data_IF_026900471354
#
_entry.id   IF_026900471354
#
_cell.length_a   1.000
_cell.length_b   1.000
_cell.length_c   1.000
_cell.angle_alpha   90.00
_cell.angle_beta   90.00
_cell.angle_gamma   90.00
#
_symmetry.space_group_name_H-M   'P 1'
#
loop_
_entity.id
_entity.type
_entity.pdbx_description
1 polymer ?
#
# COMPACT_ATOMS: atom_id res chain seq x y z
N UNK A 1 -10.28 -24.73 1.83
CA UNK A 1 -9.13 -24.23 1.64
C UNK A 1 -7.65 -22.95 2.04
N UNK A 2 -7.97 -22.93 3.57
CA UNK A 2 -7.35 -22.15 4.82
C UNK A 2 -5.75 -22.62 4.78
N UNK A 3 -5.81 -23.83 5.33
CA UNK A 3 -4.53 -24.48 5.15
C UNK A 3 -3.52 -24.34 3.61
N UNK A 4 -3.83 -24.01 3.06
CA UNK A 4 -2.95 -23.99 1.63
C UNK A 4 -2.50 -22.03 2.12
N UNK A 5 -3.46 -21.51 2.15
CA UNK A 5 -3.01 -20.09 2.37
C UNK A 5 -1.67 -19.81 4.19
N UNK A 6 -1.97 -20.43 4.87
CA UNK A 6 -1.37 -20.87 5.84
C UNK A 6 -0.17 -21.38 5.83
N UNK A 7 -0.24 -22.95 4.56
CA UNK A 7 1.58 -23.04 4.74
C UNK A 7 2.03 -22.26 3.07
N UNK A 8 1.40 -21.69 2.29
CA UNK A 8 2.00 -21.10 1.31
C UNK A 8 2.42 -19.36 2.11
N UNK A 9 2.07 -18.85 2.52
CA UNK A 9 2.28 -17.67 3.54
C UNK A 9 3.95 -17.79 4.03
N UNK A 10 4.26 -18.47 4.80
CA UNK A 10 5.16 -18.27 5.09
C UNK A 10 6.25 -18.82 4.17
N UNK A 11 6.04 -19.72 3.02
CA UNK A 11 7.11 -20.47 1.96
C UNK A 11 7.37 -18.76 1.02
N UNK A 12 5.95 -18.45 1.05
CA UNK A 12 6.14 -16.91 0.25
C UNK A 12 6.51 -15.57 0.64
N UNK A 13 6.67 -15.68 2.38
CA UNK A 13 7.83 -14.84 2.70
C UNK A 13 8.79 -14.58 2.94
N UNK A 14 9.40 -16.01 2.86
CA UNK A 14 10.38 -16.20 2.91
C UNK A 14 11.30 -16.41 1.65
N UNK A 15 10.64 -16.34 0.56
CA UNK A 15 11.11 -15.76 -0.20
C UNK A 15 10.83 -14.21 -1.47
N UNK A 16 10.15 -13.68 -0.35
CA UNK A 16 9.76 -12.04 -0.26
C UNK A 16 10.67 -11.57 0.95
N UNK A 17 11.37 -12.07 1.00
CA UNK A 17 12.49 -11.56 2.74
C UNK A 17 13.57 -10.47 1.29
N UNK A 18 12.79 -9.57 1.61
CA UNK A 18 14.04 -8.41 1.25
C UNK A 18 13.75 -7.74 1.86
N UNK A 19 15.37 -6.39 1.73
CA UNK A 19 15.95 -5.91 3.14
C UNK A 19 14.82 -4.70 3.58
N UNK A 20 14.51 -4.80 4.73
CA UNK A 20 13.82 -3.69 5.66
C UNK A 20 13.59 -2.13 4.90
N UNK A 21 14.34 -2.10 4.12
CA UNK A 21 14.75 -0.56 3.38
C UNK A 21 13.56 -0.68 2.02
N UNK A 22 13.80 -1.77 1.75
CA UNK A 22 12.55 -1.71 0.14
C UNK A 22 10.85 -1.11 0.60
N UNK A 23 10.82 -0.39 -0.69
CA UNK A 23 9.23 0.15 -0.67
C UNK A 23 8.19 -0.68 -0.67
N UNK A 24 8.26 -2.21 -0.90
CA UNK A 24 7.87 -3.33 -0.41
C UNK A 24 7.49 -3.21 0.99
N UNK A 25 8.51 -3.66 1.74
CA UNK A 25 8.50 -3.64 3.07
C UNK A 25 7.84 -2.62 3.92
N UNK A 26 7.97 -1.71 3.83
CA UNK A 26 7.54 0.13 4.03
C UNK A 26 6.15 -0.11 4.04
N UNK A 27 5.44 -0.99 2.97
CA UNK A 27 3.87 -0.44 2.80
C UNK A 27 3.81 -1.95 4.04
N UNK A 28 3.90 -3.05 3.65
CA UNK A 28 4.29 -3.75 5.27
C UNK A 28 4.05 -3.08 6.40
N UNK A 29 5.31 -2.28 6.96
CA UNK A 29 5.04 -1.92 8.25
C UNK A 29 3.81 -0.42 8.28
N UNK A 30 3.25 -0.18 7.45
CA UNK A 30 2.44 1.10 7.41
C UNK A 30 0.97 0.31 6.93
N UNK A 31 0.99 -0.85 7.20
CA UNK A 31 -0.72 -1.52 6.04
C UNK A 31 -1.76 -0.91 6.66
N UNK A 32 -2.20 -0.93 7.79
CA UNK A 32 -3.34 -0.03 8.55
C UNK A 32 -3.52 1.00 7.74
N UNK A 33 -2.78 2.65 7.61
CA UNK A 33 -3.35 3.55 7.44
C UNK A 33 -3.46 3.16 5.55
N UNK A 34 -2.44 2.29 4.90
CA UNK A 34 -2.28 2.29 3.22
C UNK A 34 -4.05 1.31 3.09
N UNK A 35 -4.43 0.53 3.88
CA UNK A 35 -5.71 -0.60 3.73
C UNK A 35 -6.81 0.67 4.28
N UNK A 36 -6.62 1.33 4.93
CA UNK A 36 -7.79 2.42 5.39
C UNK A 36 -8.21 3.82 3.91
N UNK A 37 -6.89 3.78 3.20
CA UNK A 37 -6.72 4.80 2.20
C UNK A 37 -7.46 4.02 0.64
N UNK A 38 -6.85 2.64 1.05
CA UNK A 38 -6.99 1.55 -0.48
C UNK A 38 -8.65 1.40 -0.47
N UNK A 39 -9.27 1.35 0.39
CA UNK A 39 -10.41 1.31 0.81
C UNK A 39 -11.78 2.16 0.58
N UNK A 40 -10.94 3.61 0.67
CA UNK A 40 -11.68 5.03 0.19
C UNK A 40 -11.38 4.82 -1.59
N UNK A 41 -10.08 5.40 -2.00
CA UNK A 41 -10.08 4.61 -3.01
C UNK A 41 -10.67 4.17 -4.15
N UNK A 42 -11.00 2.88 -3.17
CA UNK A 42 -11.56 2.17 -4.22
C UNK A 42 -13.14 2.33 -4.35
N UNK A 43 -13.97 2.90 -3.29
CA UNK A 43 -15.15 3.53 -3.29
C UNK A 43 -15.26 4.39 -4.21
N UNK A 44 -14.35 5.75 -4.21
CA UNK A 44 -13.62 6.84 -5.40
C UNK A 44 -13.74 6.21 -6.65
N UNK A 45 -13.19 5.26 -7.14
CA UNK A 45 -13.38 4.88 -8.05
C UNK A 45 -14.55 4.10 -8.61
N UNK A 46 -15.14 3.62 -8.11
CA UNK A 46 -16.65 3.50 -7.93
C UNK A 46 -17.40 4.44 -8.32
N UNK A 47 -17.46 5.27 -7.94
CA UNK A 47 -18.24 6.89 -7.65
C UNK A 47 -17.83 7.41 -9.79
N UNK A 48 -16.46 7.34 -9.79
CA UNK A 48 -15.89 7.87 -11.13
C UNK A 48 -16.50 7.09 -12.15
N UNK A 49 -16.37 5.75 -11.95
CA UNK A 49 -17.41 4.29 -13.09
C UNK A 49 -18.56 4.35 -12.90
N UNK A 50 -19.69 5.03 -11.74
CA UNK A 50 -20.80 5.32 -12.42
C UNK A 50 -20.94 6.22 -13.17
N UNK A 51 -19.73 7.72 -12.91
CA UNK A 51 -20.12 8.59 -13.66
C UNK A 51 -19.67 8.70 -15.49
N UNK A 52 -18.55 7.94 -15.62
CA UNK A 52 -17.94 7.45 -16.93
C UNK A 52 -17.41 6.04 -16.82
N UNK A 53 -19.03 5.18 -17.40
CA UNK A 53 -18.71 3.52 -17.97
C UNK A 53 -17.84 3.85 -18.63
N UNK A 54 -16.80 3.68 -18.68
CA UNK A 54 -15.43 3.48 -19.81
C UNK A 54 -15.04 1.88 -20.10
N UNK A 55 -14.44 1.76 -20.68
CA UNK A 55 -13.79 0.75 -21.38
C UNK A 55 -12.87 0.32 -20.19
N UNK A 56 -12.59 -1.30 -20.75
CA UNK A 56 -11.24 -1.70 -19.63
C UNK A 56 -9.71 -0.93 -20.18
N UNK A 57 -10.10 0.32 -20.75
CA UNK A 57 -8.88 0.40 -20.61
C UNK A 57 -9.00 1.96 -19.33
N UNK A 58 -9.70 2.07 -19.14
CA UNK A 58 -10.29 3.20 -18.14
C UNK A 58 -10.22 2.34 -16.62
N UNK A 59 -10.59 1.10 -16.80
CA UNK A 59 -10.46 -0.13 -15.18
C UNK A 59 -9.36 0.03 -14.94
N UNK A 60 -8.60 -0.53 -16.21
CA UNK A 60 -6.67 -0.50 -15.86
C UNK A 60 -6.10 0.96 -15.35
N UNK A 61 -5.94 1.62 -15.93
CA UNK A 61 -5.80 3.16 -15.63
C UNK A 61 -6.16 3.56 -14.08
N UNK A 62 -7.67 3.05 -13.84
CA UNK A 62 -8.21 3.52 -12.31
C UNK A 62 -7.39 2.97 -11.01
N UNK A 63 -6.97 1.15 -11.77
CA UNK A 63 -6.45 0.70 -10.86
C UNK A 63 -5.03 0.42 -10.85
N UNK A 64 -4.12 1.01 -11.70
CA UNK A 64 -3.11 1.56 -11.71
C UNK A 64 -2.65 2.69 -11.39
N UNK A 65 -3.11 3.82 -11.17
CA UNK A 65 -3.15 4.60 -10.64
C UNK A 65 -3.54 4.84 -8.76
N UNK A 66 -4.28 3.59 -8.54
CA UNK A 66 -4.59 3.09 -7.19
C UNK A 66 -3.23 2.19 -6.63
N UNK A 67 -3.15 2.20 -7.38
CA UNK A 67 -1.69 1.24 -6.92
C UNK A 67 -0.64 2.27 -6.59
N UNK A 68 -0.24 3.16 -7.88
CA UNK A 68 0.42 4.19 -7.74
C UNK A 68 0.29 4.65 -6.37
N UNK A 69 -0.80 5.33 -6.16
CA UNK A 69 -0.71 6.29 -4.77
C UNK A 69 -1.40 5.08 -3.56
N UNK A 70 -1.53 4.15 -3.40
CA UNK A 70 -1.03 3.22 -2.49
C UNK A 70 0.93 3.16 -1.81
N UNK A 71 1.38 3.09 -3.05
CA UNK A 71 3.27 3.46 -3.18
C UNK A 71 3.53 4.47 -2.66
N UNK A 72 3.02 5.87 -3.03
CA UNK A 72 2.80 6.92 -2.42
C UNK A 72 3.00 7.37 -0.89
N UNK A 73 1.19 6.99 -0.88
CA UNK A 73 1.15 7.24 0.80
C UNK A 73 2.03 6.62 1.98
N UNK A 74 2.71 5.25 1.18
CA UNK A 74 3.25 4.08 2.35
C UNK A 74 4.42 5.20 2.40
N UNK A 75 5.50 5.43 1.16
CA UNK A 75 6.43 6.30 1.60
C UNK A 75 6.03 7.91 2.21
N UNK A 76 5.34 8.29 2.07
CA UNK A 76 5.24 9.58 3.07
C UNK A 76 5.04 9.01 3.74
N UNK A 77 4.03 8.69 4.57
CA UNK A 77 3.85 8.05 5.91
C UNK A 77 5.27 7.63 6.92
N UNK A 78 6.11 6.61 5.79
CA UNK A 78 7.67 6.56 6.16
C UNK A 78 8.67 7.89 6.20
N UNK A 79 8.52 8.68 5.33
CA UNK A 79 9.70 10.29 5.26
C UNK A 79 8.96 10.85 7.02
N UNK A 80 7.57 10.97 7.06
CA UNK A 80 7.18 11.71 7.74
C UNK A 80 7.43 11.02 9.27
N UNK A 81 7.29 9.28 9.31
CA UNK A 81 7.45 8.90 10.48
C UNK A 81 9.52 8.89 10.66
N UNK A 82 9.96 9.28 9.84
CA UNK A 82 11.69 9.30 10.01
C UNK A 82 12.12 10.81 10.63
N UNK A 83 11.15 12.13 10.29
CA UNK A 83 11.37 13.56 10.66
C UNK A 83 11.21 13.36 12.20
N UNK A 84 10.38 12.81 12.61
CA UNK A 84 9.84 12.65 14.32
C UNK A 84 10.72 11.90 14.71
N UNK A 85 10.88 11.04 14.71
CA UNK A 85 12.25 10.29 15.59
C UNK A 85 13.57 11.20 14.92
N UNK A 86 14.07 11.98 13.91
CA UNK A 86 15.19 12.55 13.98
C UNK A 86 15.05 13.77 15.00
N UNK A 87 13.77 14.47 14.94
CA UNK A 87 13.83 15.80 16.30
C UNK A 87 13.25 14.96 17.72
N UNK A 88 13.59 13.70 17.69
CA UNK A 88 13.32 13.17 18.79
C UNK A 88 14.95 13.31 19.71
N UNK A 89 16.02 12.74 18.56
CA UNK A 89 17.01 12.98 18.81
C UNK A 89 17.64 13.93 19.31
N UNK A 90 17.40 15.02 18.58
CA UNK A 90 18.06 16.67 18.59
C UNK A 90 17.65 17.16 19.97
N UNK A 91 16.53 16.64 20.74
CA UNK A 91 16.21 16.95 22.15
C UNK A 91 16.94 16.29 22.92
N UNK A 92 17.94 15.48 22.89
CA UNK A 92 18.12 14.65 24.06
C UNK A 92 19.90 14.99 23.79
#
# INVERSE_FOLDING_TARGET
SVSYLIVALPAASNLFRVRPDNPLAILGKRSLPVFIAGTLLAMAAQVLKLINPGGPAYDTLLIAAGIAMQFALALYLEWLAGLGTSRAKEAR
#
